data_IF_015199389060
#
_entry.id   IF_015199389060
#
_cell.length_a   1.000
_cell.length_b   1.000
_cell.length_c   1.000
_cell.angle_alpha   90.00
_cell.angle_beta   90.00
_cell.angle_gamma   90.00
#
_symmetry.space_group_name_H-M   'P 1'
#
loop_
_entity.id
_entity.type
_entity.pdbx_description
1 polymer ?
#
# COMPACT_ATOMS: atom_id res chain seq x y z
N UNK A 1 -19.37 37.08 -14.82
CA UNK A 1 -19.16 36.65 -13.69
C UNK A 1 -18.22 36.54 -13.38
N UNK A 2 -16.84 37.05 -11.91
CA UNK A 2 -15.42 36.19 -11.80
C UNK A 2 -16.27 35.07 -10.84
N UNK A 3 -15.50 33.96 -11.48
CA UNK A 3 -15.31 32.70 -10.56
C UNK A 3 -14.52 33.16 -9.57
N UNK A 4 -15.05 33.14 -8.36
CA UNK A 4 -14.34 32.91 -7.26
C UNK A 4 -13.21 31.82 -8.09
N UNK A 5 -11.76 31.80 -7.60
CA UNK A 5 -10.93 31.01 -7.45
C UNK A 5 -11.28 29.95 -6.17
N UNK A 6 -11.63 29.09 -6.73
CA UNK A 6 -11.72 27.90 -5.60
C UNK A 6 -10.38 27.32 -5.11
N UNK A 7 -10.20 27.84 -3.75
CA UNK A 7 -8.52 27.79 -3.60
C UNK A 7 -8.97 26.24 -2.54
N UNK A 8 -9.61 24.94 -3.11
CA UNK A 8 -9.70 23.96 -3.18
C UNK A 8 -9.50 22.69 -3.92
N UNK A 9 -9.97 21.78 -3.60
CA UNK A 9 -9.85 20.38 -4.31
C UNK A 9 -11.57 19.69 -4.10
N UNK A 10 -12.27 20.00 -5.13
CA UNK A 10 -14.23 19.26 -4.83
C UNK A 10 -13.70 17.63 -5.76
N UNK A 11 -14.35 16.55 -5.09
CA UNK A 11 -13.87 15.47 -5.96
C UNK A 11 -15.26 14.72 -5.20
N UNK A 12 -16.01 14.27 -6.33
CA UNK A 12 -17.00 14.04 -6.06
C UNK A 12 -16.96 12.46 -6.85
N UNK A 13 -17.12 11.11 -6.25
CA UNK A 13 -17.53 10.39 -7.21
C UNK A 13 -18.27 8.99 -6.67
N UNK A 14 -18.26 7.41 -7.45
CA UNK A 14 -19.16 6.68 -6.95
C UNK A 14 -18.43 5.71 -7.39
N UNK A 15 -18.19 4.42 -5.90
CA UNK A 15 -17.85 3.32 -6.20
C UNK A 15 -18.64 2.29 -6.17
N UNK A 16 -18.59 1.89 -7.46
CA UNK A 16 -19.36 0.55 -7.40
C UNK A 16 -19.43 -0.97 -7.11
N UNK A 17 -19.84 -1.59 -6.32
CA UNK A 17 -19.51 -2.99 -5.80
C UNK A 17 -20.24 -4.31 -6.28
N UNK A 18 -19.27 -4.89 -6.25
CA UNK A 18 -19.95 -6.41 -6.59
C UNK A 18 -21.04 -7.06 -5.23
N UNK A 19 -22.12 -7.69 -5.37
CA UNK A 19 -21.96 -8.55 -4.10
C UNK A 19 -21.40 -9.70 -4.08
N UNK A 20 -21.11 -9.89 -2.49
CA UNK A 20 -20.06 -10.44 -1.46
C UNK A 20 -20.33 -10.69 -0.45
N UNK A 21 -19.76 -11.38 0.41
CA UNK A 21 -19.80 -11.32 1.83
C UNK A 21 -19.39 -9.80 2.67
N UNK A 22 -18.20 -9.47 1.70
CA UNK A 22 -17.70 -8.15 1.61
C UNK A 22 -18.19 -7.34 0.42
N UNK A 23 -17.97 -5.50 0.63
CA UNK A 23 -18.23 -5.44 -0.64
C UNK A 23 -16.69 -5.56 -1.48
N UNK A 24 -17.07 -5.51 -2.79
CA UNK A 24 -15.63 -5.92 -3.87
C UNK A 24 -16.07 -4.98 -4.67
N UNK A 25 -14.91 -3.73 -4.90
CA UNK A 25 -15.07 -2.88 -5.63
C UNK A 25 -14.58 -2.73 -7.35
N UNK A 26 -15.43 -2.82 -7.96
CA UNK A 26 -14.82 -3.19 -9.79
C UNK A 26 -14.68 -1.76 -10.39
N UNK A 27 -15.42 -0.74 -10.29
CA UNK A 27 -15.34 0.42 -10.63
C UNK A 27 -15.46 1.63 -9.94
N UNK A 28 -14.60 2.92 -10.22
CA UNK A 28 -14.67 4.05 -9.93
C UNK A 28 -15.06 4.97 -10.52
N UNK A 29 -16.47 6.00 -10.84
CA UNK A 29 -16.74 6.59 -11.68
C UNK A 29 -16.96 7.57 -10.98
N UNK A 30 -16.40 8.63 -11.68
CA UNK A 30 -16.37 10.32 -11.61
C UNK A 30 -17.78 10.68 -11.76
N UNK A 31 -17.97 11.64 -10.67
CA UNK A 31 -19.43 12.69 -11.00
C UNK A 31 -19.21 13.55 -12.64
N UNK A 32 -20.63 13.54 -13.09
CA UNK A 32 -20.17 14.10 -14.19
C UNK A 32 -21.02 15.52 -13.43
N UNK A 33 -20.87 17.44 -14.32
CA UNK A 33 -21.19 18.32 -13.69
C UNK A 33 -22.96 18.42 -13.10
N UNK A 34 -23.61 18.12 -13.94
CA UNK A 34 -24.89 18.03 -13.51
C UNK A 34 -25.36 16.91 -11.71
N UNK A 35 -24.19 16.17 -11.63
CA UNK A 35 -24.49 15.60 -9.77
C UNK A 35 -23.86 16.71 -8.91
N UNK A 36 -22.98 17.35 -9.11
CA UNK A 36 -21.95 18.67 -8.73
C UNK A 36 -23.05 19.92 -8.43
N UNK A 37 -24.00 20.15 -9.35
CA UNK A 37 -24.57 21.23 -9.21
C UNK A 37 -26.01 20.76 -8.20
N UNK A 38 -25.81 19.87 -7.78
CA UNK A 38 -27.44 18.77 -6.95
C UNK A 38 -26.53 18.61 -5.44
N UNK A 39 -25.49 18.88 -5.21
CA UNK A 39 -24.84 18.25 -3.98
C UNK A 39 -24.11 19.63 -3.57
N UNK A 40 -23.67 19.68 -2.17
CA UNK A 40 -22.88 20.28 -1.24
C UNK A 40 -21.47 19.58 -1.01
N UNK A 41 -20.42 19.65 -1.25
CA UNK A 41 -19.05 19.40 -1.18
C UNK A 41 -19.12 19.18 0.68
N UNK A 42 -18.63 17.93 1.32
CA UNK A 42 -18.24 18.23 2.36
C UNK A 42 -17.16 18.05 3.19
N UNK A 43 -16.97 17.68 3.97
CA UNK A 43 -15.68 17.96 4.84
C UNK A 43 -15.28 16.71 4.34
N UNK A 44 -13.69 16.01 4.77
CA UNK A 44 -12.95 15.22 4.72
C UNK A 44 -13.05 13.85 5.85
N UNK A 45 -13.30 12.91 5.89
CA UNK A 45 -13.72 12.17 6.95
C UNK A 45 -11.60 12.45 7.79
N UNK A 46 -12.03 11.86 9.46
CA UNK A 46 -11.47 12.20 10.46
C UNK A 46 -9.57 12.04 9.59
N UNK A 47 -9.72 10.21 9.17
CA UNK A 47 -8.78 9.88 8.43
C UNK A 47 -8.08 9.64 7.27
N UNK A 48 -9.35 10.80 6.36
CA UNK A 48 -9.06 11.26 5.06
C UNK A 48 -9.17 10.29 4.25
N UNK A 49 -9.96 9.29 4.28
CA UNK A 49 -9.63 8.11 3.57
C UNK A 49 -10.31 8.37 2.17
N UNK A 50 -11.56 9.18 2.44
CA UNK A 50 -12.33 9.81 1.10
C UNK A 50 -11.77 10.48 -0.11
N UNK A 51 -11.00 11.73 0.81
CA UNK A 51 -10.09 12.50 0.11
C UNK A 51 -8.92 12.22 -0.57
N UNK A 52 -8.36 10.75 0.40
CA UNK A 52 -7.09 10.28 -0.47
C UNK A 52 -7.55 9.28 -1.27
N UNK A 53 -8.34 8.48 -1.76
CA UNK A 53 -9.14 8.26 -2.67
C UNK A 53 -9.10 8.64 -4.38
N UNK A 54 -9.71 9.88 -3.37
CA UNK A 54 -10.19 10.87 -4.98
C UNK A 54 -8.37 12.10 -5.57
N UNK A 55 -8.15 12.20 -4.61
CA UNK A 55 -6.66 12.71 -4.57
C UNK A 55 -5.46 11.83 -5.64
N UNK A 56 -5.35 10.56 -5.14
CA UNK A 56 -5.01 9.15 -5.84
C UNK A 56 -5.41 8.94 -7.43
N UNK A 57 -7.05 9.15 -7.45
CA UNK A 57 -7.49 9.41 -8.81
C UNK A 57 -7.04 10.79 -9.69
N UNK A 58 -6.86 11.35 -9.21
CA UNK A 58 -6.35 12.84 -9.68
C UNK A 58 -5.05 12.58 -10.24
N UNK A 59 -3.95 12.20 -9.44
CA UNK A 59 -2.65 11.97 -10.35
C UNK A 59 -2.84 10.41 -10.90
N UNK A 60 -3.57 9.83 -10.64
CA UNK A 60 -3.63 8.42 -11.71
C UNK A 60 -4.38 8.55 -12.85
N UNK A 61 -5.08 9.35 -12.97
CA UNK A 61 -5.84 9.47 -14.00
C UNK A 61 -5.79 10.98 -14.85
N UNK A 62 -5.27 11.02 -15.59
CA UNK A 62 -4.93 12.40 -16.57
C UNK A 62 -6.10 13.23 -17.21
N UNK A 63 -7.56 12.36 -17.60
CA UNK A 63 -8.69 12.72 -17.55
C UNK A 63 -9.23 13.96 -16.82
N UNK A 64 -8.60 13.52 -15.23
CA UNK A 64 -9.33 14.67 -14.62
C UNK A 64 -8.76 16.35 -14.39
N UNK A 65 -7.91 16.09 -15.09
CA UNK A 65 -6.25 17.10 -15.31
C UNK A 65 -7.20 18.25 -16.10
N UNK A 66 -8.19 17.91 -17.17
CA UNK A 66 -8.82 19.23 -17.47
C UNK A 66 -9.63 19.90 -17.18
N UNK A 67 -9.19 21.50 -17.38
CA UNK A 67 -10.23 22.32 -16.78
C UNK A 67 -12.03 22.28 -17.46
N UNK A 68 -11.87 21.78 -18.70
CA UNK A 68 -12.88 21.86 -19.13
C UNK A 68 -14.32 20.65 -18.34
N UNK A 69 -13.24 19.43 -17.94
CA UNK A 69 -14.23 18.22 -16.97
C UNK A 69 -14.18 18.33 -16.02
N UNK A 70 -13.04 18.86 -15.30
CA UNK A 70 -13.31 19.32 -13.92
C UNK A 70 -12.99 20.62 -13.43
N UNK A 71 -13.88 21.88 -13.76
CA UNK A 71 -13.42 23.12 -13.07
C UNK A 71 -13.34 23.47 -12.03
N UNK A 72 -13.59 22.62 -10.95
CA UNK A 72 -13.72 22.05 -9.60
C UNK A 72 -12.39 21.72 -9.04
N UNK A 73 -11.64 21.38 -9.60
CA UNK A 73 -10.31 21.09 -9.31
C UNK A 73 -8.98 21.76 -9.74
N UNK A 74 -8.47 22.21 -8.50
CA UNK A 74 -6.81 22.76 -8.69
C UNK A 74 -6.20 22.12 -8.43
N UNK A 75 -5.57 21.62 -9.74
CA UNK A 75 -4.15 20.61 -9.39
C UNK A 75 -3.35 20.63 -9.02
N UNK A 76 -2.54 22.31 -8.89
CA UNK A 76 -1.55 22.22 -7.89
C UNK A 76 -1.65 22.09 -6.44
N UNK A 77 -3.08 22.30 -5.86
CA UNK A 77 -3.45 21.92 -4.45
C UNK A 77 -3.05 20.53 -4.29
N UNK A 78 -3.96 19.84 -5.81
CA UNK A 78 -4.10 18.67 -5.16
C UNK A 78 -3.14 17.67 -5.01
N UNK A 79 -1.58 17.99 -5.38
CA UNK A 79 -0.58 17.54 -5.00
C UNK A 79 0.03 17.58 -3.59
N UNK A 80 -0.26 19.38 -3.66
CA UNK A 80 0.01 19.33 -2.05
C UNK A 80 -0.86 18.72 -0.94
N UNK A 81 -2.03 18.50 -1.34
CA UNK A 81 -3.19 18.22 -0.32
C UNK A 81 -2.76 16.52 0.18
N UNK A 82 -2.67 15.85 -0.99
CA UNK A 82 -2.05 14.29 -1.43
C UNK A 82 -0.72 14.35 -0.75
N UNK A 83 0.32 14.81 -0.71
CA UNK A 83 1.58 14.67 0.38
C UNK A 83 1.49 15.33 1.53
N UNK A 84 0.50 16.44 1.95
CA UNK A 84 0.08 16.44 3.37
C UNK A 84 -0.60 15.40 4.22
N UNK A 85 -1.47 14.98 3.31
CA UNK A 85 -2.40 13.68 3.91
C UNK A 85 -1.80 12.30 4.16
N UNK A 86 -0.76 11.91 3.06
CA UNK A 86 -0.77 10.75 2.72
C UNK A 86 0.35 10.37 3.84
N UNK A 87 0.08 9.69 5.14
CA UNK A 87 1.28 9.11 6.10
C UNK A 87 2.24 7.93 5.26
N UNK A 88 1.80 7.30 4.25
CA UNK A 88 2.57 6.63 4.12
C UNK A 88 3.44 6.81 3.17
N UNK A 89 3.64 7.87 2.69
CA UNK A 89 4.51 8.62 1.54
C UNK A 89 5.66 9.46 2.35
N UNK A 90 4.89 10.18 3.60
CA UNK A 90 6.02 10.29 4.72
C UNK A 90 6.79 9.76 5.70
N UNK A 91 5.98 8.77 5.76
CA UNK A 91 6.50 6.89 6.25
C UNK A 91 8.59 6.80 5.36
N UNK A 92 8.17 6.61 3.98
CA UNK A 92 8.83 6.35 2.95
C UNK A 92 10.11 7.28 2.97
N UNK A 93 9.66 9.08 2.94
CA UNK A 93 10.61 9.63 2.59
C UNK A 93 11.25 9.68 3.89
N UNK A 94 10.55 9.19 5.67
CA UNK A 94 11.74 9.50 6.76
C UNK A 94 12.67 8.41 6.70
N UNK A 95 12.45 7.23 6.42
CA UNK A 95 13.20 5.67 5.92
C UNK A 95 14.51 5.50 5.12
N UNK A 96 14.37 6.90 4.05
CA UNK A 96 15.65 6.83 2.94
C UNK A 96 16.93 6.58 3.42
N UNK A 97 17.35 7.73 4.50
CA UNK A 97 18.71 7.58 4.88
C UNK A 97 18.76 6.44 5.19
N UNK A 98 18.29 5.67 5.89
CA UNK A 98 18.57 4.14 6.62
C UNK A 98 18.68 2.81 5.64
N UNK A 99 17.64 3.52 4.91
CA UNK A 99 17.23 2.10 3.60
C UNK A 99 18.73 2.33 2.87
N UNK A 100 18.84 3.55 2.68
CA UNK A 100 20.56 4.06 1.59
C UNK A 100 21.45 3.74 2.21
N UNK A 101 21.22 3.60 4.02
CA UNK A 101 22.95 3.41 4.59
C UNK A 101 23.36 1.48 4.40
N UNK A 102 21.76 0.82 4.09
CA UNK A 102 21.97 -0.65 3.88
C UNK A 102 22.06 -0.83 2.72
N UNK A 103 21.60 0.09 1.69
CA UNK A 103 21.33 -0.74 0.09
C UNK A 103 23.25 0.24 -0.31
N UNK A 104 23.83 0.90 0.11
CA UNK A 104 25.42 1.39 -0.16
C UNK A 104 26.58 -0.23 -0.14
N UNK A 105 26.00 -0.88 1.15
CA UNK A 105 26.88 -2.22 1.12
C UNK A 105 25.85 -3.25 -0.06
N UNK A 106 24.65 -3.38 -0.73
CA UNK A 106 24.31 -4.36 -1.52
C UNK A 106 23.75 -3.97 -2.44
N UNK A 107 25.53 -4.06 -3.39
CA UNK A 107 25.25 -3.76 -4.86
C UNK A 107 24.49 -4.16 -5.76
N UNK A 108 23.99 -3.67 -6.33
CA UNK A 108 22.35 -3.61 -6.84
C UNK A 108 22.21 -2.62 -8.24
N UNK A 109 22.06 -3.65 -9.51
CA UNK A 109 21.87 -2.87 -10.54
C UNK A 109 20.38 -3.27 -10.90
N UNK A 110 19.74 -2.13 -11.67
CA UNK A 110 18.32 -2.36 -12.27
C UNK A 110 18.30 -3.83 -13.34
N UNK A 111 17.81 -4.84 -13.16
CA UNK A 111 17.54 -5.98 -14.35
C UNK A 111 16.56 -5.85 -14.99
N UNK A 112 16.67 -6.86 -16.18
CA UNK A 112 15.70 -6.68 -17.55
C UNK A 112 14.19 -6.96 -16.67
N UNK A 113 14.47 -7.79 -15.65
CA UNK A 113 13.12 -8.31 -15.32
C UNK A 113 12.16 -6.68 -14.77
N UNK A 114 13.20 -6.09 -13.96
CA UNK A 114 12.59 -4.58 -13.39
C UNK A 114 11.79 -3.73 -14.34
N UNK A 115 12.63 -3.85 -15.48
CA UNK A 115 11.96 -3.06 -16.45
C UNK A 115 11.16 -3.57 -17.13
N UNK A 116 10.97 -4.85 -17.47
CA UNK A 116 9.71 -5.46 -18.14
C UNK A 116 8.57 -5.36 -16.89
N UNK A 117 8.55 -5.28 -15.47
CA UNK A 117 7.54 -5.37 -14.88
C UNK A 117 7.14 -3.29 -14.95
N UNK A 118 8.23 -2.74 -14.79
CA UNK A 118 7.71 -1.06 -14.88
C UNK A 118 6.95 -0.63 -15.95
N UNK A 119 6.84 -1.75 -17.29
CA UNK A 119 6.45 -1.63 -18.78
C UNK A 119 4.98 -1.96 -18.70
N UNK A 120 4.85 -3.61 -17.72
CA UNK A 120 3.50 -4.09 -17.84
C UNK A 120 2.64 -3.42 -16.60
N UNK A 121 3.23 -2.63 -15.35
CA UNK A 121 2.51 -1.45 -14.41
C UNK A 121 2.29 -0.59 -15.12
N UNK A 122 2.83 0.08 -15.85
CA UNK A 122 2.23 1.22 -16.65
C UNK A 122 1.38 0.63 -17.87
N UNK A 123 1.47 0.27 -18.48
CA UNK A 123 0.62 -1.07 -19.74
C UNK A 123 -1.47 -1.19 -18.66
N UNK A 124 -0.91 -1.32 -17.84
CA UNK A 124 -2.07 -2.03 -16.49
C UNK A 124 -2.44 -0.59 -16.23
N UNK A 125 -1.87 0.07 -15.50
CA UNK A 125 -2.39 1.21 -15.68
C UNK A 125 -3.21 2.19 -16.55
N UNK A 126 -2.68 2.11 -17.40
CA UNK A 126 -3.15 3.12 -18.40
C UNK A 126 -4.60 1.77 -19.12
N UNK A 127 -4.86 0.86 -19.09
CA UNK A 127 -6.12 0.24 -19.34
C UNK A 127 -7.25 0.12 -18.18
N UNK A 128 -6.77 0.68 -17.08
CA UNK A 128 -7.41 1.02 -16.07
C UNK A 128 -8.20 2.59 -15.63
N UNK A 129 -7.14 3.26 -16.48
CA UNK A 129 -7.75 4.68 -16.87
C UNK A 129 -8.91 4.65 -17.36
N UNK A 130 -10.23 5.51 -17.13
CA UNK A 130 -11.21 6.08 -18.47
C UNK A 130 -11.54 7.02 -18.59
N UNK A 131 -11.97 7.67 -19.01
CA UNK A 131 -13.20 9.06 -19.55
C UNK A 131 -13.94 9.20 -18.38
N UNK A 132 -14.66 8.35 -17.93
CA UNK A 132 -15.63 8.29 -16.80
C UNK A 132 -15.00 7.61 -15.43
N UNK A 133 -13.81 7.32 -15.36
CA UNK A 133 -13.47 6.86 -14.48
C UNK A 133 -12.57 5.62 -14.21
N UNK A 134 -12.35 4.66 -13.45
CA UNK A 134 -11.28 4.21 -13.01
C UNK A 134 -12.10 2.45 -13.24
N UNK A 135 -11.17 1.84 -13.77
CA UNK A 135 -11.75 -0.05 -13.98
C UNK A 135 -10.80 -0.66 -13.05
N UNK A 136 -10.84 -0.99 -11.81
CA UNK A 136 -10.47 -1.73 -10.85
C UNK A 136 -9.95 -3.13 -11.58
N UNK A 137 -11.11 -4.29 -12.58
CA UNK A 137 -11.01 -4.65 -12.90
C UNK A 137 -9.51 -5.42 -14.01
N UNK A 138 -9.10 -4.28 -14.33
CA UNK A 138 -8.00 -4.00 -15.69
C UNK A 138 -6.32 -4.07 -14.79
N UNK A 139 -6.45 -3.86 -13.23
CA UNK A 139 -5.68 -3.70 -12.13
C UNK A 139 -4.88 -5.22 -11.97
N UNK A 140 -6.02 -6.47 -12.22
CA UNK A 140 -5.62 -8.00 -12.09
C UNK A 140 -4.84 -9.04 -12.69
N UNK A 141 -4.00 -8.08 -13.84
CA UNK A 141 -2.81 -8.62 -14.72
C UNK A 141 -1.24 -7.98 -13.59
N UNK A 142 -1.47 -7.28 -12.88
CA UNK A 142 -0.24 -7.01 -12.14
C UNK A 142 -0.13 -8.13 -11.31
N UNK A 143 -1.16 -8.39 -10.91
CA UNK A 143 -0.58 -9.68 -9.85
C UNK A 143 0.04 -10.69 -10.37
N UNK A 144 0.11 -11.26 -12.05
CA UNK A 144 1.18 -11.52 -12.59
C UNK A 144 2.42 -10.97 -12.87
N UNK A 145 2.38 -9.51 -13.15
CA UNK A 145 3.55 -9.33 -13.47
C UNK A 145 4.37 -8.96 -12.38
N UNK A 146 3.62 -9.17 -11.27
CA UNK A 146 4.62 -8.98 -9.89
C UNK A 146 5.43 -10.56 -9.25
N UNK A 147 4.16 -11.15 -9.53
CA UNK A 147 4.82 -13.11 -9.70
C UNK A 147 6.09 -13.27 -10.36
N UNK A 148 5.72 -12.75 -11.74
CA UNK A 148 6.95 -12.86 -12.99
C UNK A 148 7.96 -11.95 -12.48
N UNK A 149 8.46 -10.77 -11.98
CA UNK A 149 9.05 -10.07 -11.43
C UNK A 149 10.07 -11.01 -10.40
N UNK A 150 9.04 -11.68 -9.35
CA UNK A 150 9.71 -12.61 -7.88
C UNK A 150 10.80 -13.42 -8.70
N UNK A 151 9.62 -14.45 -9.63
CA UNK A 151 9.91 -15.54 -10.16
C UNK A 151 11.71 -15.44 -10.85
N UNK A 152 11.97 -14.08 -11.67
CA UNK A 152 12.71 -14.30 -12.59
C UNK A 152 14.12 -13.39 -11.69
N UNK A 153 13.98 -12.45 -10.55
CA UNK A 153 14.67 -12.43 -9.44
C UNK A 153 15.25 -13.35 -9.11
N UNK A 154 14.40 -14.66 -8.91
CA UNK A 154 14.76 -15.54 -7.62
C UNK A 154 15.33 -15.41 -6.23
N UNK A 155 14.10 -14.08 -6.10
CA UNK A 155 14.12 -13.60 -4.60
C UNK A 155 12.81 -13.38 -3.98
N UNK A 156 12.38 -13.72 -3.27
CA UNK A 156 11.18 -13.00 -2.76
C UNK A 156 11.18 -11.32 -2.37
N UNK A 157 9.85 -11.00 -2.28
CA UNK A 157 9.42 -9.84 -2.05
C UNK A 157 10.09 -9.00 -0.81
N UNK A 158 10.09 -10.24 0.54
CA UNK A 158 9.93 -9.57 1.66
C UNK A 158 11.62 -9.59 1.82
N UNK A 159 11.28 -8.70 2.76
CA UNK A 159 13.04 -8.36 3.08
C UNK A 159 13.91 -7.98 2.19
N UNK A 160 13.44 -7.60 0.30
CA UNK A 160 14.24 -7.33 -0.13
C UNK A 160 14.67 -5.98 -0.37
N UNK A 161 15.98 -5.58 -0.15
CA UNK A 161 16.47 -4.20 0.07
C UNK A 161 16.90 -3.63 -1.47
N UNK A 162 17.36 -4.60 -2.54
CA UNK A 162 18.03 -4.66 -3.61
C UNK A 162 16.73 -3.67 -4.65
N UNK A 163 15.76 -4.33 -4.86
CA UNK A 163 14.76 -3.59 -5.25
C UNK A 163 14.80 -2.40 -5.73
N UNK A 164 14.61 -1.63 -7.32
CA UNK A 164 14.52 -0.17 -7.20
C UNK A 164 13.70 -0.02 -8.43
N UNK A 165 12.99 0.47 -8.67
CA UNK A 165 12.00 1.13 -9.74
C UNK A 165 12.65 2.43 -9.89
N UNK A 166 11.81 3.12 -11.14
CA UNK A 166 12.37 4.54 -11.56
C UNK A 166 11.69 5.25 -11.19
N UNK A 167 11.95 6.39 -10.47
CA UNK A 167 11.21 7.60 -10.05
C UNK A 167 9.75 7.45 -11.01
N UNK A 168 9.20 7.37 -11.53
CA UNK A 168 8.23 7.56 -12.31
C UNK A 168 7.43 6.64 -12.00
N UNK A 169 7.42 5.64 -12.33
CA UNK A 169 6.97 4.20 -11.31
C UNK A 169 6.87 4.28 -10.13
N UNK A 170 7.74 4.47 -9.18
CA UNK A 170 7.50 4.45 -7.90
C UNK A 170 6.59 5.51 -7.22
N UNK A 171 6.68 6.56 -8.25
CA UNK A 171 5.59 8.15 -7.69
C UNK A 171 4.33 7.08 -7.67
N UNK A 172 3.92 6.65 -8.82
CA UNK A 172 2.53 5.88 -9.47
C UNK A 172 2.15 4.56 -8.59
N UNK A 173 3.16 3.99 -8.30
CA UNK A 173 3.12 3.36 -7.19
C UNK A 173 2.35 3.47 -6.16
N UNK A 174 2.89 4.87 -5.48
CA UNK A 174 2.53 5.44 -4.11
C UNK A 174 1.02 5.52 -4.45
N UNK A 175 0.88 6.30 -5.36
CA UNK A 175 -0.60 7.09 -5.65
C UNK A 175 -1.49 5.72 -5.90
N UNK A 176 -1.09 4.53 -6.64
CA UNK A 176 -1.91 3.08 -6.93
C UNK A 176 -2.03 2.63 -5.55
N UNK A 177 -1.15 2.45 -4.56
CA UNK A 177 -1.05 1.80 -2.89
C UNK A 177 -2.30 2.81 -2.04
N UNK A 178 -1.93 4.32 -2.18
CA UNK A 178 -2.86 5.37 -1.69
C UNK A 178 -4.22 5.12 -1.58
N UNK A 179 -4.57 4.80 -3.34
CA UNK A 179 -6.08 4.56 -3.71
C UNK A 179 -6.33 3.44 -3.15
N UNK A 180 -5.87 2.49 -3.48
CA UNK A 180 -6.50 0.99 -2.70
C UNK A 180 -5.98 0.67 -1.10
N UNK A 181 -5.40 1.25 -0.63
CA UNK A 181 -5.35 1.39 0.90
C UNK A 181 -6.34 1.56 1.63
N UNK A 182 -6.83 3.33 0.94
CA UNK A 182 -7.91 4.01 1.39
C UNK A 182 -9.06 3.58 0.75
N UNK A 183 -9.32 2.76 -0.87
CA UNK A 183 -10.60 2.21 -1.04
C UNK A 183 -10.72 1.37 0.02
N UNK A 184 -10.30 0.32 0.77
CA UNK A 184 -10.40 -0.83 1.45
C UNK A 184 -11.06 -0.42 2.73
N UNK A 185 -10.42 0.81 3.14
CA UNK A 185 -10.91 1.52 4.19
C UNK A 185 -12.42 2.38 4.18
N UNK A 186 -12.13 2.55 2.87
CA UNK A 186 -14.08 3.44 2.68
C UNK A 186 -14.96 2.24 3.04
N UNK A 187 -14.57 1.48 2.01
CA UNK A 187 -15.34 -0.01 2.05
C UNK A 187 -15.25 -0.89 3.19
N UNK A 188 -14.52 -0.82 4.83
CA UNK A 188 -14.62 -1.63 5.79
C UNK A 188 -15.95 -0.55 6.72
N UNK A 189 -15.35 0.92 6.23
CA UNK A 189 -16.24 2.00 7.02
C UNK A 189 -17.92 1.92 6.74
N UNK A 190 -17.93 1.89 5.95
CA UNK A 190 -19.10 1.08 5.25
C UNK A 190 -20.31 0.23 5.39
N UNK A 191 -19.27 -0.95 5.41
CA UNK A 191 -19.43 -2.22 5.78
C UNK A 191 -20.04 -2.46 7.27
N UNK A 192 -19.24 -1.28 8.34
CA UNK A 192 -19.25 -1.75 10.04
C UNK A 192 -20.31 -0.42 10.16
N UNK A 193 -20.88 0.28 9.04
CA UNK A 193 -21.81 1.11 9.40
C UNK A 193 -23.39 0.13 9.52
N UNK A 194 -23.08 -0.75 9.04
CA UNK A 194 -24.26 -2.05 8.86
C UNK A 194 -24.25 -2.93 10.00
N UNK A 195 -23.30 -3.66 10.58
CA UNK A 195 -23.46 -4.60 11.34
C UNK A 195 -23.77 -4.38 12.25
N UNK A 196 -24.53 -5.84 13.62
CA UNK A 196 -25.01 -5.33 14.51
C UNK A 196 -24.55 -5.08 15.80
N UNK A 197 -23.17 -6.36 15.84
CA UNK A 197 -22.74 -5.82 16.82
C UNK A 197 -20.44 -5.38 16.53
N UNK A 198 -20.54 -4.12 16.44
CA UNK A 198 -18.50 -4.22 16.06
C UNK A 198 -18.13 -4.67 16.16
N UNK A 199 -17.72 -5.17 18.28
CA UNK A 199 -16.83 -5.79 18.48
C UNK A 199 -16.60 -6.74 17.86
N UNK A 200 -17.55 -7.81 17.58
CA UNK A 200 -17.08 -8.76 16.60
C UNK A 200 -16.75 -8.89 15.43
N UNK A 201 -17.72 -8.08 14.71
CA UNK A 201 -17.95 -7.99 13.51
C UNK A 201 -17.31 -7.06 12.66
N UNK A 202 -16.84 -6.04 13.08
CA UNK A 202 -15.98 -4.77 12.49
C UNK A 202 -14.69 -5.29 11.71
N UNK A 203 -14.67 -4.76 10.09
CA UNK A 203 -13.64 -5.01 9.67
C UNK A 203 -12.45 -3.85 10.27
N UNK A 204 -11.85 -3.95 10.67
CA UNK A 204 -10.18 -3.37 11.00
C UNK A 204 -9.57 -3.10 9.47
N UNK A 205 -8.89 -1.93 9.73
CA UNK A 205 -7.46 -1.58 8.22
C UNK A 205 -6.71 -0.85 9.09
N UNK A 206 -5.18 -1.97 9.10
CA UNK A 206 -4.15 -1.32 9.76
C UNK A 206 -2.95 -1.17 8.45
N UNK A 207 -2.47 -0.61 8.93
CA UNK A 207 -1.51 -0.26 7.84
C UNK A 207 0.00 -1.30 7.54
N UNK A 208 0.13 -2.00 8.90
CA UNK A 208 1.36 -2.82 8.98
C UNK A 208 0.86 -4.00 9.19
N UNK A 209 0.47 -4.37 10.10
CA UNK A 209 0.10 -5.78 10.94
C UNK A 209 -1.13 -6.89 9.83
N UNK A 210 -1.59 -5.90 8.40
CA UNK A 210 -2.39 -6.40 7.39
C UNK A 210 -1.31 -7.09 6.85
N UNK A 211 -0.23 -6.82 6.22
CA UNK A 211 1.08 -6.95 6.01
C UNK A 211 2.44 -7.70 6.51
N UNK A 212 2.31 -7.29 7.19
CA UNK A 212 3.32 -8.39 8.56
C UNK A 212 3.21 -8.52 9.69
N UNK A 213 2.14 -9.55 9.82
CA UNK A 213 1.90 -10.08 11.10
C UNK A 213 3.18 -10.29 11.65
N UNK A 214 2.67 -10.08 13.41
CA UNK A 214 4.04 -10.63 13.90
C UNK A 214 5.45 -10.57 14.26
N UNK A 215 5.99 -9.40 13.85
CA UNK A 215 6.98 -8.81 13.44
C UNK A 215 7.48 -9.07 14.34
N UNK A 216 7.48 -8.55 15.62
CA UNK A 216 8.12 -8.68 16.94
C UNK A 216 8.94 -10.86 17.07
N UNK A 217 8.00 -11.53 16.33
CA UNK A 217 8.09 -13.06 16.00
C UNK A 217 9.55 -13.15 15.11
N UNK A 218 9.13 -12.46 14.21
CA UNK A 218 10.66 -12.51 13.38
C UNK A 218 11.51 -12.34 13.86
N UNK A 219 11.77 -11.14 14.42
CA UNK A 219 13.06 -10.50 15.27
C UNK A 219 13.57 -11.66 15.77
N UNK A 220 12.65 -12.02 16.72
CA UNK A 220 13.43 -13.48 17.49
C UNK A 220 13.43 -14.55 16.78
N UNK A 221 12.78 -15.10 16.01
CA UNK A 221 13.47 -16.18 15.20
C UNK A 221 14.65 -15.48 14.21
N UNK A 222 14.84 -14.68 13.99
CA UNK A 222 15.97 -13.98 13.42
C UNK A 222 17.49 -14.21 14.11
N UNK A 223 17.18 -14.16 15.37
CA UNK A 223 18.44 -14.18 16.14
C UNK A 223 18.59 -15.26 16.03
N UNK A 224 17.77 -16.25 16.97
CA UNK A 224 18.40 -17.70 16.65
C UNK A 224 18.82 -17.98 15.55
N UNK A 225 18.05 -17.74 13.98
CA UNK A 225 19.12 -18.33 13.04
C UNK A 225 20.44 -18.04 12.58
N UNK A 226 20.54 -16.37 13.59
CA UNK A 226 21.87 -15.63 13.23
C UNK A 226 22.91 -16.59 14.35
N UNK A 227 22.63 -16.52 15.41
CA UNK A 227 23.08 -17.69 16.53
C UNK A 227 23.57 -18.89 15.63
N UNK A 228 22.63 -19.35 15.14
CA UNK A 228 23.16 -20.73 14.32
C UNK A 228 24.58 -20.66 12.95
N UNK A 229 23.86 -19.51 12.38
CA UNK A 229 25.00 -19.50 11.26
C UNK A 229 26.14 -18.88 11.93
N UNK A 230 26.35 -18.27 13.02
CA UNK A 230 27.72 -18.28 13.49
C UNK A 230 28.44 -19.57 14.26
N UNK A 231 27.55 -20.59 14.44
CA UNK A 231 27.50 -21.92 15.20
C UNK A 231 27.69 -22.77 14.38
N UNK A 232 27.49 -22.64 13.32
CA UNK A 232 27.53 -23.69 12.05
C UNK A 232 28.50 -24.25 11.63
N UNK A 233 30.22 -23.52 12.09
CA UNK A 233 31.14 -24.10 11.48
C UNK A 233 31.71 -25.03 12.71
N UNK A 234 31.31 -25.19 13.96
CA UNK A 234 31.39 -25.71 14.75
C UNK A 234 30.63 -26.97 14.76
N UNK A 235 29.40 -26.83 14.37
CA UNK A 235 28.26 -27.98 13.67
C UNK A 235 28.46 -29.28 12.87
N UNK A 236 28.39 -30.75 13.57
CA UNK A 236 28.23 -31.54 12.22
C UNK A 236 27.84 -31.44 11.03
N UNK A 237 27.77 -31.29 10.24
CA UNK A 237 27.04 -31.97 8.30
C UNK A 237 26.00 -31.39 8.59
N UNK A 238 25.82 -32.86 8.67
CA UNK A 238 24.34 -33.42 8.77
C UNK A 238 23.78 -32.54 9.74
N UNK A 239 23.75 -32.23 10.91
CA UNK A 239 23.07 -31.21 11.82
C UNK A 239 23.27 -29.77 11.38
N UNK A 240 23.80 -29.03 10.59
CA UNK A 240 23.81 -27.91 9.44
C UNK A 240 22.73 -28.50 8.77
N UNK A 241 22.38 -29.12 7.74
CA UNK A 241 21.60 -29.44 6.88
C UNK A 241 20.31 -29.40 7.26
N UNK A 242 20.00 -30.45 8.25
CA UNK A 242 18.84 -30.23 9.31
C UNK A 242 18.23 -28.70 9.66
N UNK A 243 19.23 -28.43 10.30
CA UNK A 243 19.12 -26.99 11.17
C UNK A 243 18.46 -25.81 9.88
N UNK A 244 19.33 -26.01 8.97
CA UNK A 244 19.06 -24.72 7.70
C UNK A 244 17.60 -25.30 7.49
N UNK A 245 17.26 -26.62 6.85
CA UNK A 245 16.04 -27.45 6.37
C UNK A 245 15.36 -26.42 7.59
N UNK A 246 15.30 -26.48 8.88
CA UNK A 246 14.29 -26.45 9.98
C UNK A 246 13.96 -24.82 9.92
N UNK A 247 15.18 -24.28 9.61
CA UNK A 247 14.64 -22.70 9.80
C UNK A 247 14.12 -22.17 8.47
N UNK A 248 14.64 -22.82 7.10
CA UNK A 248 13.65 -22.45 5.90
C UNK A 248 12.15 -22.80 5.96
N UNK A 249 11.70 -23.81 6.77
CA UNK A 249 10.53 -24.87 6.90
C UNK A 249 9.46 -23.75 7.63
N UNK A 250 10.00 -23.53 8.98
CA UNK A 250 9.58 -23.00 10.31
C UNK A 250 9.49 -21.57 10.65
N UNK A 251 10.63 -21.14 9.96
CA UNK A 251 10.73 -19.55 10.42
C UNK A 251 11.95 -18.84 9.04
N UNK A 252 10.77 -19.05 7.95
CA UNK A 252 11.68 -18.32 6.76
C UNK A 252 11.99 -17.33 6.71
N UNK A 253 10.97 -16.42 7.05
CA UNK A 253 10.68 -14.95 7.16
C UNK A 253 12.09 -14.53 7.90
N UNK A 254 12.28 -15.23 8.96
CA UNK A 254 13.70 -14.67 9.74
C UNK A 254 14.52 -15.07 8.96
N UNK A 255 14.89 -16.40 8.54
CA UNK A 255 15.87 -16.75 7.44
C UNK A 255 16.17 -15.88 6.59
N UNK A 256 15.34 -15.48 5.57
CA UNK A 256 15.39 -14.55 4.66
C UNK A 256 15.63 -13.06 5.33
N UNK A 257 15.42 -12.11 6.23
CA UNK A 257 15.40 -11.08 7.01
C UNK A 257 16.74 -11.15 7.08
N UNK A 258 17.91 -12.14 7.95
CA UNK A 258 18.94 -12.71 7.79
C UNK A 258 19.61 -11.98 6.84
N UNK A 259 19.57 -13.40 5.60
CA UNK A 259 20.07 -13.52 4.66
C UNK A 259 20.12 -12.32 3.55
N UNK A 260 19.14 -11.49 3.61
CA UNK A 260 19.06 -10.17 2.85
C UNK A 260 20.10 -8.89 2.96
N UNK A 261 20.70 -9.45 4.68
CA UNK A 261 20.93 -8.29 5.52
C UNK A 261 22.50 -7.66 5.13
N UNK A 262 23.44 -6.78 5.36
CA UNK A 262 25.04 -7.04 5.28
C UNK A 262 25.55 -7.82 6.54
N UNK A 263 26.80 -8.66 6.36
CA UNK A 263 27.19 -8.99 7.45
C UNK A 263 27.59 -8.46 8.42
N UNK A 264 28.52 -7.30 7.81
CA UNK A 264 29.03 -6.18 8.44
C UNK A 264 28.24 -5.18 9.59
N UNK A 265 26.25 -5.37 8.81
CA UNK A 265 25.48 -4.63 9.58
C UNK A 265 25.30 -5.91 10.92
N UNK A 266 25.31 -7.13 10.75
CA UNK A 266 24.79 -7.72 12.20
C UNK A 266 25.69 -8.17 12.37
N UNK A 267 27.23 -8.10 12.30
CA UNK A 267 28.28 -8.07 13.28
C UNK A 267 28.70 -7.09 13.85
N UNK A 268 27.85 -5.49 13.85
CA UNK A 268 28.05 -4.25 14.36
C UNK A 268 27.49 -4.38 15.85
N UNK A 269 26.98 -5.44 15.90
CA UNK A 269 26.15 -4.76 17.43
C UNK A 269 25.53 -6.54 17.95
N UNK A 270 25.01 -5.86 19.54
CA UNK A 270 25.02 -6.89 20.58
C UNK A 270 23.95 -6.97 20.37
N UNK A 271 23.52 -8.32 21.28
CA UNK A 271 22.43 -9.46 21.20
C UNK A 271 20.91 -8.11 21.49
N UNK A 272 21.11 -7.10 21.93
CA UNK A 272 19.82 -6.23 22.49
C UNK A 272 19.31 -5.76 21.58
N UNK A 273 20.60 -4.58 21.28
CA UNK A 273 20.61 -3.57 20.28
C UNK A 273 19.91 -4.19 18.67
N UNK A 274 20.70 -5.89 18.45
CA UNK A 274 20.59 -6.59 17.66
C UNK A 274 18.87 -6.99 17.05
N UNK A 275 18.18 -7.13 18.09
CA UNK A 275 16.89 -7.60 18.24
C UNK A 275 16.11 -6.27 18.01
N UNK A 276 16.30 -5.26 18.49
CA UNK A 276 15.61 -3.95 18.72
C UNK A 276 15.43 -3.56 16.93
N UNK A 277 17.10 -3.46 16.58
CA UNK A 277 17.54 -3.40 15.42
C UNK A 277 16.81 -4.08 14.13
N UNK A 278 16.66 -5.67 13.82
CA UNK A 278 16.20 -6.57 13.47
C UNK A 278 14.08 -6.07 13.59
N UNK A 279 13.31 -5.51 14.39
CA UNK A 279 12.65 -4.75 14.18
C UNK A 279 12.30 -3.85 13.54
N UNK A 280 13.12 -2.68 13.57
CA UNK A 280 13.37 -1.43 12.72
C UNK A 280 13.64 -1.74 11.44
N UNK A 281 14.36 -2.45 11.14
CA UNK A 281 14.94 -2.94 9.85
C UNK A 281 13.66 -3.42 9.00
N UNK A 282 12.53 -4.26 9.70
CA UNK A 282 11.48 -5.11 9.02
C UNK A 282 10.58 -3.50 8.56
N UNK A 283 10.67 -2.39 9.71
CA UNK A 283 9.31 -1.73 8.95
C UNK A 283 10.21 -0.43 8.72
N UNK A 284 11.39 -0.50 8.12
CA UNK A 284 11.65 0.60 6.80
C UNK A 284 12.19 -0.28 5.41
N UNK A 285 12.05 -1.99 6.01
CA UNK A 285 11.97 -2.58 4.49
C UNK A 285 10.37 -2.17 4.34
N UNK A 286 9.09 -2.70 4.81
CA UNK A 286 7.75 -2.43 4.77
C UNK A 286 7.49 -0.72 3.95
N UNK A 287 7.85 -0.34 5.04
CA UNK A 287 7.89 1.19 4.55
C UNK A 287 8.05 2.07 4.04
N UNK A 288 9.64 1.54 3.63
CA UNK A 288 10.67 2.58 3.50
C UNK A 288 11.11 2.41 1.85
N UNK A 289 11.04 0.86 1.69
CA UNK A 289 11.68 0.35 -0.01
C UNK A 289 10.60 0.23 -0.96
N UNK A 290 11.26 0.28 -1.85
CA UNK A 290 10.47 -0.30 -3.40
C UNK A 290 9.78 -1.70 -3.54
N UNK A 291 10.76 -2.56 -3.04
CA UNK A 291 10.07 -3.72 -2.89
C UNK A 291 8.86 -4.00 -1.63
N UNK A 292 8.94 -3.20 -0.25
CA UNK A 292 7.97 -3.05 0.51
C UNK A 292 6.39 -2.80 0.30
N UNK A 293 6.70 -1.59 -0.63
CA UNK A 293 6.01 -0.45 -1.72
C UNK A 293 5.08 -1.85 -2.68
N UNK A 294 5.60 -2.46 -3.30
CA UNK A 294 5.37 -3.64 -4.24
C UNK A 294 4.61 -4.77 -3.31
N UNK A 295 5.02 -4.89 -2.10
CA UNK A 295 4.77 -5.97 -1.20
C UNK A 295 2.87 -5.78 -0.50
N UNK A 296 2.88 -4.66 -0.51
CA UNK A 296 1.78 -3.75 -0.13
C UNK A 296 0.73 -4.24 -0.90
N UNK A 297 1.51 -3.45 -2.00
CA UNK A 297 0.52 -2.93 -3.20
C UNK A 297 -0.21 -4.55 -4.07
N UNK A 298 0.79 -5.36 -4.04
CA UNK A 298 0.79 -7.08 -4.59
C UNK A 298 -0.36 -7.44 -3.19
N UNK A 299 -0.87 -7.02 -2.29
CA UNK A 299 -1.62 -7.76 -1.05
C UNK A 299 -3.32 -6.96 -1.46
N UNK A 300 -2.90 -5.76 -1.43
CA UNK A 300 -3.94 -4.74 -1.70
C UNK A 300 -4.80 -5.54 -3.42
N UNK A 301 -4.22 -6.00 -4.31
CA UNK A 301 -4.28 -6.26 -5.22
C UNK A 301 -5.28 -7.71 -5.46
N UNK A 302 -4.85 -8.31 -4.44
CA UNK A 302 -5.06 -9.83 -4.08
C UNK A 302 -6.45 -9.62 -3.47
N UNK A 303 -6.68 -8.96 -2.57
CA UNK A 303 -7.78 -8.46 -1.82
C UNK A 303 -8.97 -8.02 -3.11
N UNK A 304 -8.38 -7.31 -3.80
CA UNK A 304 -9.22 -6.87 -5.19
C UNK A 304 -9.96 -7.79 -5.93
N UNK A 305 -8.57 -9.18 -6.31
CA UNK A 305 -8.91 -10.12 -7.20
C UNK A 305 -10.29 -11.12 -6.51
N UNK A 306 -9.21 -11.49 -5.32
CA UNK A 306 -9.81 -12.74 -4.14
C UNK A 306 -11.10 -12.79 -3.63
N UNK A 307 -11.25 -11.12 -3.08
CA UNK A 307 -11.99 -10.24 -2.23
C UNK A 307 -11.37 -10.40 -1.07
N UNK A 308 -11.49 -9.15 -0.43
CA UNK A 308 -10.94 -8.96 0.92
C UNK A 308 -11.39 -9.35 1.79
N UNK A 309 -12.52 -10.48 1.80
CA UNK A 309 -12.71 -11.14 2.80
C UNK A 309 -11.63 -12.59 3.02
N UNK A 310 -10.86 -12.61 1.52
CA UNK A 310 -10.13 -13.30 1.67
C UNK A 310 -9.18 -13.28 2.78
N UNK A 311 -8.43 -12.03 2.29
CA UNK A 311 -7.05 -11.67 2.40
C UNK A 311 -6.85 -10.83 3.73
N UNK A 312 -7.67 -10.01 4.00
CA UNK A 312 -7.68 -9.16 4.80
C UNK A 312 -8.49 -9.62 5.86
N UNK A 313 -9.89 -10.37 6.09
CA UNK A 313 -11.10 -10.52 6.62
C UNK A 313 -11.40 -12.07 6.78
N UNK A 314 -10.42 -12.79 6.69
CA UNK A 314 -10.62 -14.60 6.85
C UNK A 314 -12.01 -14.63 7.81
N UNK A 315 -11.77 -14.19 9.05
CA UNK A 315 -13.42 -14.34 9.74
C UNK A 315 -14.32 -14.15 9.13
N UNK A 316 -14.56 -13.20 8.11
CA UNK A 316 -15.90 -12.95 7.71
C UNK A 316 -16.16 -14.20 6.23
N UNK A 317 -15.49 -15.36 6.08
CA UNK A 317 -15.44 -15.92 5.22
C UNK A 317 -16.97 -16.70 5.49
N UNK A 318 -18.23 -16.82 4.53
CA UNK A 318 -18.93 -17.40 4.86
C UNK A 318 -20.23 -16.48 5.28
N UNK A 319 -20.03 -15.15 5.86
CA UNK A 319 -21.00 -14.57 6.35
C UNK A 319 -22.10 -14.11 5.06
N UNK A 320 -23.09 -13.96 5.26
CA UNK A 320 -24.53 -13.72 4.03
C UNK A 320 -24.09 -12.44 3.51
N UNK A 321 -24.16 -12.94 2.01
CA UNK A 321 -24.00 -12.10 0.83
C UNK A 321 -24.70 -10.79 0.87
N UNK A 322 -23.76 -9.56 0.90
CA UNK A 322 -24.87 -8.34 0.79
C UNK A 322 -24.50 -7.92 -0.71
N UNK A 323 -25.62 -7.45 -0.92
CA UNK A 323 -26.34 -6.78 -2.23
C UNK A 323 -25.08 -5.91 -3.11
N UNK A 324 -24.73 -6.02 -4.60
CA UNK A 324 -24.09 -4.86 -5.05
C UNK A 324 -24.84 -3.64 -5.05
N UNK A 325 -24.01 -2.37 -4.88
CA UNK A 325 -24.24 -1.74 -4.43
C UNK A 325 -23.26 -0.47 -5.35
N UNK A 326 -23.78 1.22 -4.95
CA UNK A 326 -22.75 2.32 -5.61
C UNK A 326 -22.85 2.77 -3.95
N UNK A 327 -21.47 2.96 -3.68
CA UNK A 327 -21.04 3.88 -2.54
C UNK A 327 -20.57 5.18 -2.75
N UNK A 328 -21.56 6.32 -2.68
CA UNK A 328 -21.42 7.75 -3.22
C UNK A 328 -20.60 8.88 -2.19
N UNK A 329 -19.27 9.38 -3.02
CA UNK A 329 -18.05 10.39 -2.02
C UNK A 329 -17.96 11.40 -2.83
N UNK A 330 -17.83 12.27 -1.50
CA UNK A 330 -18.44 13.87 -1.96
C UNK A 330 -17.70 14.73 -1.06
N UNK A 331 -16.17 15.00 -1.61
CA UNK A 331 -15.09 15.21 -0.81
C UNK A 331 -14.74 16.99 -1.11
N UNK A 332 -14.83 17.85 -0.46
CA UNK A 332 -13.90 18.54 -0.53
C UNK A 332 -12.16 18.75 0.17
N UNK A 333 -11.63 19.70 -0.38
CA UNK A 333 -10.69 19.75 0.70
C UNK A 333 -10.04 21.29 0.31
N UNK A 334 -9.62 21.89 1.14
CA UNK A 334 -9.32 23.61 1.06
C UNK A 334 -8.42 23.14 1.88
N UNK A 335 -7.44 24.65 1.93
CA UNK A 335 -5.96 25.19 2.41
C UNK A 335 -6.37 24.81 4.26
N UNK A 336 -8.02 25.37 4.63
CA UNK A 336 -8.34 25.45 5.86
C UNK A 336 -8.45 23.88 6.52
N UNK A 337 -8.29 22.88 5.55
CA UNK A 337 -8.16 20.91 5.83
C UNK A 337 -6.98 20.68 6.47
N UNK A 338 -5.60 21.56 5.57
CA UNK A 338 -4.33 21.21 5.64
C UNK A 338 -3.98 22.22 7.00
N UNK A 339 -4.50 23.04 6.69
CA UNK A 339 -3.34 23.94 7.71
C UNK A 339 -4.61 24.77 8.42
N UNK A 340 -5.32 23.95 9.51
CA UNK A 340 -6.06 24.56 10.62
C UNK A 340 -5.15 25.59 11.11
N UNK A 341 -6.58 26.80 11.64
CA UNK A 341 -5.76 27.84 11.74
C UNK A 341 -6.11 27.68 13.31
N UNK A 342 -4.76 28.03 14.13
CA UNK A 342 -5.09 27.81 15.61
C UNK A 342 -6.09 28.74 16.36
N UNK A 343 -6.87 29.31 15.99
CA UNK A 343 -7.53 30.30 16.96
C UNK A 343 -8.92 29.30 17.45
N UNK A 344 -8.94 27.72 17.21
CA UNK A 344 -10.37 27.48 18.44
C UNK A 344 -9.37 26.27 18.95
N UNK A 345 -8.55 26.56 20.61
CA UNK A 345 -8.19 25.59 21.08
C UNK A 345 -8.92 26.52 22.63
#
# INVERSE_FOLDING_TARGET
MKTKQQNGVWMGFDILTASGAFPKPEKICFWEQHKYKNAEPEAPFHYAADALVGLSLVHLNPHLQNPFVSPQMNYGFANESWKALEPHHVLFARSQPRIQALRDQLKSEPTEAVKRFERAFTEALDQAKQPWGFDLSKLHDLVDAIDYLETKEERPLIYDFKTRFSRETLMQMHYLHSMLFNLRALLAMDYNAHVQDPTHEAAKVDSISDYLPKAEYVANDALLYWSFKRAKDEMSKSAVEKMEQAFYTYSHNAAVLVESLPQSFLKQMNWTELEETLYLVQMDWLLGTDAGLLFRLREELYGLVEGYDKVFYPDMEGKPQQPAHALNVNVQVTPETLYPSTEAA
#
